data_IF_744858437293
#
_entry.id   IF_744858437293
#
_cell.length_a   1.000
_cell.length_b   1.000
_cell.length_c   1.000
_cell.angle_alpha   90.00
_cell.angle_beta   90.00
_cell.angle_gamma   90.00
#
_symmetry.space_group_name_H-M   'P 1'
#
loop_
_entity.id
_entity.type
_entity.pdbx_description
1 polymer ?
#
# COMPACT_ATOMS: atom_id res chain seq x y z
N UNK A 1 10.16 1.21 -9.53
CA UNK A 1 10.58 1.42 -7.73
C UNK A 1 9.48 2.13 -7.17
N UNK A 2 9.63 1.23 -6.01
CA UNK A 2 8.34 2.26 -5.13
C UNK A 2 9.10 2.06 -3.93
N UNK A 3 9.23 3.47 -3.41
CA UNK A 3 10.15 3.91 -2.35
C UNK A 3 8.54 4.61 -0.45
N UNK A 4 8.59 4.23 0.40
CA UNK A 4 7.57 4.87 1.33
C UNK A 4 8.40 5.75 2.25
N UNK A 5 7.98 6.64 2.60
CA UNK A 5 8.44 7.55 3.43
C UNK A 5 7.73 7.35 4.64
N UNK A 6 8.52 7.44 5.94
CA UNK A 6 8.15 7.17 7.36
C UNK A 6 8.40 8.45 8.27
N UNK A 7 7.72 9.01 9.46
CA UNK A 7 7.86 9.38 10.22
C UNK A 7 8.49 8.46 11.23
N UNK A 8 9.60 8.82 12.01
CA UNK A 8 10.22 7.61 12.95
C UNK A 8 9.51 8.16 13.83
N UNK A 9 9.13 7.89 15.18
CA UNK A 9 8.46 8.59 16.47
C UNK A 9 9.68 7.90 17.21
N UNK A 10 10.76 8.94 18.01
CA UNK A 10 11.92 8.60 18.89
C UNK A 10 11.83 7.93 19.86
N UNK A 11 11.04 7.78 20.29
CA UNK A 11 9.78 6.88 21.83
C UNK A 11 9.64 5.86 21.84
N UNK A 12 9.13 5.32 20.28
CA UNK A 12 8.88 3.72 19.97
C UNK A 12 8.98 4.18 18.97
N UNK A 13 10.13 3.14 18.43
CA UNK A 13 10.52 2.70 17.22
C UNK A 13 9.19 1.46 16.44
N UNK A 14 8.60 0.87 16.88
CA UNK A 14 7.56 -0.03 16.67
C UNK A 14 6.07 1.69 15.85
N UNK A 15 6.54 2.54 15.82
CA UNK A 15 5.42 3.61 15.51
C UNK A 15 5.59 3.95 14.08
N UNK A 16 6.02 3.19 13.00
CA UNK A 16 6.53 4.01 11.69
C UNK A 16 5.24 4.02 10.90
N UNK A 17 4.84 5.19 10.31
CA UNK A 17 4.02 5.53 9.53
C UNK A 17 4.03 6.41 8.39
N UNK A 18 3.90 5.41 7.00
CA UNK A 18 3.73 5.96 6.30
C UNK A 18 3.16 7.53 5.62
N UNK A 19 4.25 8.27 5.41
CA UNK A 19 4.27 9.74 5.40
C UNK A 19 4.02 10.25 3.78
N UNK A 20 4.29 9.56 2.68
CA UNK A 20 4.33 9.67 1.50
C UNK A 20 5.07 9.12 1.03
N UNK A 21 4.58 8.40 -0.73
CA UNK A 21 5.30 6.98 -1.49
C UNK A 21 5.82 7.66 -2.80
N UNK A 22 6.59 7.28 -2.86
CA UNK A 22 7.29 7.77 -3.95
C UNK A 22 7.47 6.60 -5.59
N UNK A 23 7.20 6.59 -6.61
CA UNK A 23 7.05 6.11 -7.78
C UNK A 23 7.83 6.30 -8.44
N UNK A 24 8.85 4.94 -9.28
CA UNK A 24 9.71 5.57 -10.18
C UNK A 24 10.14 4.25 -11.36
N UNK A 25 10.16 4.68 -12.33
CA UNK A 25 10.26 3.78 -13.71
C UNK A 25 11.80 3.92 -13.93
N UNK A 26 12.18 2.58 -14.86
CA UNK A 26 13.54 2.66 -15.25
C UNK A 26 13.52 2.87 -16.09
N UNK A 27 13.95 3.75 -16.84
CA UNK A 27 14.60 4.27 -18.26
C UNK A 27 15.83 3.64 -18.53
N UNK A 28 15.67 3.05 -19.26
CA UNK A 28 16.85 1.80 -19.81
C UNK A 28 17.66 2.41 -21.01
N UNK A 29 17.50 3.28 -21.42
CA UNK A 29 17.71 3.90 -22.52
C UNK A 29 19.32 4.79 -21.58
N UNK A 30 18.39 5.64 -20.41
CA UNK A 30 19.60 5.97 -19.54
C UNK A 30 19.93 5.61 -18.58
N UNK A 31 19.93 4.59 -18.08
CA UNK A 31 20.20 3.74 -17.03
C UNK A 31 19.73 3.95 -15.89
N UNK A 32 18.43 5.19 -15.04
CA UNK A 32 18.48 5.78 -14.22
C UNK A 32 16.78 5.58 -13.89
N UNK A 33 16.55 5.96 -12.46
CA UNK A 33 15.42 6.22 -11.81
C UNK A 33 14.73 7.00 -12.16
N UNK A 34 13.30 7.13 -13.27
CA UNK A 34 12.23 8.91 -13.17
C UNK A 34 11.30 8.49 -12.42
N UNK A 35 11.15 9.13 -11.47
CA UNK A 35 9.89 10.27 -10.64
C UNK A 35 8.96 9.96 -11.72
N UNK A 36 7.85 9.19 -11.13
CA UNK A 36 6.20 9.53 -11.51
C UNK A 36 5.44 10.10 -10.91
N UNK A 37 5.25 10.95 -11.37
CA UNK A 37 4.16 11.70 -10.85
C UNK A 37 2.40 11.27 -10.90
N UNK A 38 2.42 10.62 -11.91
CA UNK A 38 1.15 9.99 -12.23
C UNK A 38 1.22 8.37 -12.62
N UNK A 39 0.17 7.25 -12.53
CA UNK A 39 0.39 6.00 -12.90
C UNK A 39 -0.82 5.80 -13.87
N UNK A 40 -1.25 6.91 -14.40
CA UNK A 40 -2.49 6.57 -15.42
C UNK A 40 -3.33 5.81 -14.88
N UNK A 41 -4.22 4.67 -15.57
CA UNK A 41 -4.88 3.57 -15.17
C UNK A 41 -4.36 2.45 -13.99
N UNK A 42 -3.04 2.68 -14.11
CA UNK A 42 -2.34 1.75 -12.79
C UNK A 42 -2.45 1.96 -11.82
N UNK A 43 -2.91 0.57 -10.91
CA UNK A 43 -2.51 0.70 -9.69
C UNK A 43 -1.83 -0.16 -9.14
N UNK A 44 -1.45 0.42 -7.81
CA UNK A 44 -0.51 -0.56 -7.37
C UNK A 44 -1.11 -1.20 -5.64
N UNK A 45 -1.16 -2.37 -5.34
CA UNK A 45 -0.84 -3.21 -3.88
C UNK A 45 0.10 -3.49 -3.47
N UNK A 46 0.66 -2.64 -2.31
CA UNK A 46 1.96 -3.53 -1.78
C UNK A 46 1.51 -3.71 -0.37
N UNK A 47 2.07 -5.19 -0.23
CA UNK A 47 2.69 -5.99 1.07
C UNK A 47 4.02 -5.89 1.89
N UNK A 48 3.95 -6.32 2.41
CA UNK A 48 5.16 -6.24 3.36
C UNK A 48 6.59 -7.23 2.57
N UNK A 49 5.93 -8.34 2.05
CA UNK A 49 7.27 -9.08 0.41
C UNK A 49 6.39 -9.10 -0.68
N UNK A 50 5.34 -8.39 -0.89
CA UNK A 50 4.51 -8.43 -1.97
C UNK A 50 3.91 -7.02 -2.91
N UNK A 51 4.32 -7.03 -4.29
CA UNK A 51 3.17 -5.54 -4.65
C UNK A 51 3.17 -6.13 -5.78
N UNK A 52 1.82 -5.93 -6.31
CA UNK A 52 1.42 -6.29 -7.48
C UNK A 52 0.90 -4.89 -8.06
N UNK A 53 1.18 -4.73 -9.84
CA UNK A 53 0.51 -3.94 -10.59
C UNK A 53 -0.68 -4.14 -11.38
N UNK A 54 -2.32 -3.78 -10.88
CA UNK A 54 -3.35 -4.09 -12.42
C UNK A 54 -3.53 -2.56 -12.75
N UNK A 55 -4.29 -3.33 -13.83
CA UNK A 55 -5.15 -2.11 -14.54
C UNK A 55 -6.19 -1.77 -13.75
N UNK A 56 -6.76 -0.84 -13.20
CA UNK A 56 -7.50 -0.83 -12.27
C UNK A 56 -8.90 -0.51 -13.23
N UNK A 57 -9.30 -0.60 -14.37
CA UNK A 57 -9.85 0.16 -14.86
C UNK A 57 -10.73 -1.73 -15.33
N UNK A 58 -10.05 -2.63 -14.96
CA UNK A 58 -10.43 -4.08 -15.25
C UNK A 58 -10.94 -4.88 -13.77
N UNK A 59 -10.84 -3.84 -12.13
CA UNK A 59 -11.27 -4.35 -11.66
C UNK A 59 -12.03 -3.67 -10.64
N UNK A 60 -13.82 -4.00 -10.42
CA UNK A 60 -14.60 -3.13 -10.29
C UNK A 60 -14.45 -2.25 -8.33
N UNK A 61 -14.47 -0.59 -8.45
CA UNK A 61 -13.97 -0.25 -7.28
C UNK A 61 -12.76 0.19 -6.74
N UNK A 62 -11.45 -0.72 -8.01
CA UNK A 62 -9.88 0.05 -8.03
C UNK A 62 -10.37 1.37 -8.45
N UNK A 63 -9.42 2.05 -7.94
CA UNK A 63 -9.28 3.32 -7.97
C UNK A 63 -7.43 3.62 -9.24
N UNK A 64 -7.79 4.56 -9.78
CA UNK A 64 -6.55 4.43 -10.95
C UNK A 64 -5.78 5.48 -10.20
N UNK A 65 -4.55 5.29 -10.16
CA UNK A 65 -3.49 6.16 -9.73
C UNK A 65 -3.55 6.10 -8.05
N UNK A 66 -3.68 5.12 -8.13
CA UNK A 66 -3.89 5.29 -6.87
C UNK A 66 -2.89 3.78 -5.55
N UNK A 67 -2.17 4.16 -4.85
CA UNK A 67 -1.03 3.02 -4.27
C UNK A 67 -1.74 2.36 -2.86
N UNK A 68 -2.32 1.42 -2.70
CA UNK A 68 -2.83 1.01 -1.66
C UNK A 68 -1.89 -0.01 -0.92
N UNK A 69 -1.69 0.05 0.09
CA UNK A 69 -0.12 -0.77 1.23
C UNK A 69 -1.42 -1.12 2.45
N UNK A 70 -0.66 -1.49 2.62
CA UNK A 70 -0.45 -2.33 4.54
C UNK A 70 0.68 -2.17 5.46
N UNK A 71 0.65 -2.59 6.61
CA UNK A 71 1.92 -2.02 7.39
C UNK A 71 2.96 -3.36 6.88
N UNK A 72 3.75 -2.54 6.89
CA UNK A 72 4.96 -3.44 7.41
C UNK A 72 5.35 -4.33 8.60
N UNK A 73 5.08 -4.30 9.81
CA UNK A 73 5.51 -5.06 10.52
C UNK A 73 4.32 -6.31 10.86
N UNK A 74 4.76 -7.49 11.45
CA UNK A 74 4.01 -8.01 12.22
C UNK A 74 3.34 -7.66 13.33
N UNK A 75 2.20 -7.03 13.15
CA UNK A 75 1.40 -6.29 13.97
C UNK A 75 1.39 -7.61 15.09
N UNK A 76 1.07 -7.55 16.47
CA UNK A 76 0.95 -8.35 17.35
C UNK A 76 -0.40 -8.52 17.69
N UNK A 77 -1.00 -9.48 17.44
CA UNK A 77 -2.57 -9.53 17.74
C UNK A 77 -3.44 -8.68 18.66
N UNK A 78 -2.53 -8.57 19.71
CA UNK A 78 -3.27 -7.75 20.65
C UNK A 78 -2.52 -6.43 21.17
N UNK A 79 -1.83 -5.72 19.44
CA UNK A 79 -1.70 -4.52 20.36
C UNK A 79 -2.39 -3.24 19.92
N UNK A 80 -2.89 -2.75 21.55
CA UNK A 80 -4.11 -1.99 21.35
C UNK A 80 -3.91 -0.74 20.65
N UNK A 81 -2.97 -0.68 19.49
CA UNK A 81 -2.79 0.59 18.62
C UNK A 81 -3.85 0.28 17.48
N UNK A 82 -4.12 -0.88 17.02
CA UNK A 82 -4.58 -1.51 15.99
C UNK A 82 -3.31 -1.56 15.17
N UNK A 83 -3.87 -1.78 13.76
CA UNK A 83 -2.95 -1.77 12.67
C UNK A 83 -3.01 -0.26 12.08
N UNK A 84 -1.38 0.03 12.14
CA UNK A 84 -1.21 1.63 11.74
C UNK A 84 -0.87 2.20 11.14
N UNK A 85 -0.36 1.16 10.01
CA UNK A 85 -0.09 2.24 8.53
C UNK A 85 -0.57 1.57 7.51
N UNK A 86 -1.32 0.80 7.17
CA UNK A 86 -2.75 0.74 6.45
C UNK A 86 -3.30 2.11 5.54
N UNK A 87 -3.64 2.00 4.09
CA UNK A 87 -3.44 3.47 3.57
C UNK A 87 -3.87 3.27 2.33
N UNK A 88 -4.53 4.30 1.46
CA UNK A 88 -4.91 4.36 -0.48
C UNK A 88 -3.92 5.82 -0.16
N UNK A 89 -2.67 5.68 -1.01
CA UNK A 89 -1.88 6.79 -1.47
C UNK A 89 -2.28 7.15 -2.92
N UNK A 90 -2.72 8.63 -2.81
CA UNK A 90 -3.68 9.25 -4.16
C UNK A 90 -2.09 9.69 -4.74
N UNK A 91 -1.15 8.93 -5.68
CA UNK A 91 -0.36 9.73 -6.36
C UNK A 91 0.04 11.43 -6.75
N UNK A 92 -1.34 11.53 -7.68
CA UNK A 92 -1.25 13.29 -7.74
C UNK A 92 -1.27 13.78 -6.94
N UNK A 93 -2.34 13.55 -5.90
CA UNK A 93 -2.12 14.48 -4.76
C UNK A 93 -1.44 14.68 -3.77
N UNK A 94 -0.58 13.15 -3.24
CA UNK A 94 0.21 13.04 -2.71
C UNK A 94 -0.67 12.48 -1.12
N UNK A 95 -2.09 12.30 -1.52
CA UNK A 95 -3.06 12.28 0.04
C UNK A 95 -2.86 11.18 0.80
N UNK A 96 -3.02 10.72 1.63
CA UNK A 96 -3.03 9.70 2.36
C UNK A 96 -4.29 9.18 3.15
N UNK A 97 -5.23 8.45 2.11
CA UNK A 97 -6.64 7.91 2.56
C UNK A 97 -6.44 6.82 4.19
N UNK A 98 -6.97 7.27 5.07
CA UNK A 98 -6.79 6.44 6.34
C UNK A 98 -8.49 5.76 6.73
N UNK A 99 -8.84 4.45 5.90
CA UNK A 99 -10.09 4.43 5.94
C UNK A 99 -10.18 2.94 6.40
N UNK A 100 -9.03 2.29 6.64
CA UNK A 100 -9.43 0.44 7.01
C UNK A 100 -9.67 0.87 8.71
N UNK A 101 -11.07 1.36 8.91
CA UNK A 101 -11.41 0.31 10.32
C UNK A 101 -11.70 -1.11 10.38
N UNK A 102 -10.43 -1.58 10.34
CA UNK A 102 -10.53 -3.19 10.75
C UNK A 102 -10.04 -3.19 12.15
N UNK A 103 -11.21 -3.94 13.18
CA UNK A 103 -11.04 -4.33 14.49
C UNK A 103 -10.21 -5.11 14.93
N UNK A 104 -9.58 -5.39 15.96
CA UNK A 104 -8.31 -5.77 16.45
C UNK A 104 -9.04 -7.73 15.61
N UNK A 105 -10.01 -8.30 16.08
CA UNK A 105 -10.14 -9.65 15.95
C UNK A 105 -10.13 -9.80 14.55
N UNK A 106 -11.00 -9.17 13.56
CA UNK A 106 -10.60 -9.19 12.65
C UNK A 106 -9.38 -9.18 11.53
N UNK A 107 -8.34 -8.26 12.17
CA UNK A 107 -7.09 -8.32 11.86
C UNK A 107 -6.48 -9.73 12.60
N UNK A 108 -6.56 -10.48 13.49
CA UNK A 108 -5.87 -11.41 14.67
C UNK A 108 -5.91 -12.50 13.31
N UNK A 109 -7.46 -12.59 12.25
CA UNK A 109 -7.56 -13.23 11.32
C UNK A 109 -7.38 -13.09 10.38
N UNK A 110 -7.14 -11.82 9.90
CA UNK A 110 -6.32 -11.33 7.88
C UNK A 110 -4.75 -12.16 8.47
N UNK A 111 -4.21 -11.51 9.08
CA UNK A 111 -2.51 -11.68 9.60
C UNK A 111 -2.23 -13.19 9.41
N UNK A 112 -2.88 -14.55 9.99
CA UNK A 112 -2.59 -15.92 9.62
C UNK A 112 -2.98 -15.80 8.28
N UNK A 113 -3.43 -15.14 7.12
CA UNK A 113 -3.51 -15.33 5.70
C UNK A 113 -2.54 -14.79 4.70
N UNK A 114 -2.06 -15.28 3.59
CA UNK A 114 -1.26 -13.94 2.71
C UNK A 114 -2.51 -13.07 2.38
N UNK A 115 -2.40 -12.08 2.30
CA UNK A 115 -3.02 -10.95 1.99
C UNK A 115 -3.35 -10.95 0.18
N UNK A 116 -4.40 -11.05 0.01
CA UNK A 116 -5.41 -11.39 -1.23
C UNK A 116 -5.54 -10.12 -1.63
N UNK A 117 -4.90 -9.56 -2.41
CA UNK A 117 -5.44 -7.93 -2.62
C UNK A 117 -6.26 -7.99 -4.11
N UNK A 118 -6.21 -8.91 -4.96
CA UNK A 118 -6.84 -8.73 -5.91
C UNK A 118 -7.78 -10.21 -6.56
N UNK A 119 -8.85 -10.51 -6.35
CA UNK A 119 -9.64 -11.19 -6.48
C UNK A 119 -9.51 -11.63 -7.89
N UNK A 120 -9.06 -12.52 -9.36
CA UNK A 120 -9.79 -12.56 -10.65
C UNK A 120 -10.85 -12.62 -10.80
N UNK A 121 -11.68 -11.96 -11.62
CA UNK A 121 -13.26 -11.96 -12.01
C UNK A 121 -13.17 -13.20 -13.13
N UNK A 122 -13.47 -14.59 -12.36
CA UNK A 122 -14.31 -15.46 -13.67
C UNK A 122 -15.02 -15.03 -13.92
N UNK A 123 -14.88 -14.54 -15.16
CA UNK A 123 -16.02 -14.38 -16.33
C UNK A 123 -16.43 -15.26 -17.33
N UNK A 124 -17.19 -16.62 -16.93
CA UNK A 124 -17.79 -17.35 -17.55
C UNK A 124 -18.43 -17.10 -19.26
#
# INVERSE_FOLDING_TARGET
MITRCFCRNPRNVRNRKTTSIKTYKLDYKESRWVELEKLGDASFFLGDNSSICVVASSFPGCRPNCIYFTDDYTVFPNDPRGPCDMGVYHVESGQIEWHFSIDAASFVKMSKRPPIWVVPTITC
#
